data_IF_006008702593
#
_entry.id   IF_006008702593
#
_cell.length_a   1.000
_cell.length_b   1.000
_cell.length_c   1.000
_cell.angle_alpha   90.00
_cell.angle_beta   90.00
_cell.angle_gamma   90.00
#
_symmetry.space_group_name_H-M   'P 1'
#
loop_
_entity.id
_entity.type
_entity.pdbx_description
1 polymer ?
#
# COMPACT_ATOMS: atom_id res chain seq x y z
N UNK A 1 0.85 9.26 2.47
CA UNK A 1 -0.39 10.36 2.17
C UNK A 1 -1.21 10.10 3.47
N UNK A 2 -1.72 11.32 4.31
CA UNK A 2 -2.86 10.84 5.16
C UNK A 2 -3.89 11.08 4.79
N UNK A 3 -4.09 11.43 3.34
CA UNK A 3 -5.67 11.76 3.14
C UNK A 3 -5.91 10.70 1.96
N UNK A 4 -5.50 9.94 1.78
CA UNK A 4 -6.31 8.80 1.04
C UNK A 4 -5.62 8.87 -0.46
N UNK A 5 -4.93 9.63 -1.03
CA UNK A 5 -4.27 10.06 -2.15
C UNK A 5 -2.66 9.10 -2.03
N UNK A 6 -2.75 8.42 -3.59
CA UNK A 6 -1.50 7.91 -3.88
C UNK A 6 -0.51 8.38 -4.86
N UNK A 7 0.24 8.40 -4.27
CA UNK A 7 1.84 8.65 -5.02
C UNK A 7 2.42 7.85 -6.05
N UNK A 8 2.71 7.73 -7.20
CA UNK A 8 3.29 6.61 -8.31
C UNK A 8 4.56 7.10 -9.54
N UNK A 9 5.45 6.52 -9.37
CA UNK A 9 6.17 6.76 -10.64
C UNK A 9 6.77 5.67 -11.82
N UNK A 10 6.98 6.17 -12.52
CA UNK A 10 6.08 4.94 -13.98
C UNK A 10 7.46 5.83 -15.06
N UNK A 11 6.57 5.41 -16.52
CA UNK A 11 7.00 5.38 -17.83
C UNK A 11 6.13 5.83 -18.57
N UNK A 12 5.70 6.87 -19.51
CA UNK A 12 4.59 7.40 -20.43
C UNK A 12 5.08 6.12 -21.62
N UNK A 13 4.14 6.42 -22.51
CA UNK A 13 4.39 5.57 -23.78
C UNK A 13 5.80 5.65 -24.47
N UNK A 14 6.19 6.88 -24.53
CA UNK A 14 7.10 7.14 -25.06
C UNK A 14 8.77 7.19 -24.40
N UNK A 15 8.32 5.68 -23.07
CA UNK A 15 9.51 5.90 -22.49
C UNK A 15 10.15 7.32 -21.22
N UNK A 16 9.12 8.49 -21.22
CA UNK A 16 9.98 9.11 -20.37
C UNK A 16 9.46 8.95 -18.59
N UNK A 17 10.23 9.15 -17.30
CA UNK A 17 9.92 8.59 -16.67
C UNK A 17 8.75 9.76 -15.91
N UNK A 18 7.26 9.09 -15.34
CA UNK A 18 6.44 10.31 -15.06
C UNK A 18 6.04 10.06 -13.66
N UNK A 19 5.80 10.94 -12.39
CA UNK A 19 5.38 10.88 -11.51
C UNK A 19 3.28 10.96 -11.69
N UNK A 20 2.83 10.67 -10.81
CA UNK A 20 1.39 10.38 -10.76
C UNK A 20 1.17 10.99 -9.43
N UNK A 21 0.00 11.90 -8.99
CA UNK A 21 -0.56 11.78 -7.81
C UNK A 21 -1.86 10.97 -7.92
N UNK A 22 -2.77 10.70 -7.49
CA UNK A 22 -4.33 9.47 -7.59
C UNK A 22 -5.09 10.05 -6.61
N UNK A 23 -6.30 10.14 -6.89
CA UNK A 23 -7.54 9.90 -6.00
C UNK A 23 -7.92 8.97 -5.90
N UNK A 24 -8.14 8.06 -4.62
CA UNK A 24 -8.63 6.93 -4.63
C UNK A 24 -10.40 6.72 -4.56
N UNK A 25 -10.91 7.98 -4.16
CA UNK A 25 -11.98 8.31 -4.63
C UNK A 25 -12.50 8.20 -6.33
N UNK A 26 -11.61 8.25 -7.14
CA UNK A 26 -11.28 8.95 -8.31
C UNK A 26 -10.25 8.88 -9.18
N UNK A 27 -10.26 7.29 -9.45
CA UNK A 27 -9.12 6.80 -10.04
C UNK A 27 -8.87 6.82 -11.79
N UNK A 28 -9.83 7.75 -12.17
CA UNK A 28 -10.07 7.52 -13.39
C UNK A 28 -8.90 8.40 -14.68
N UNK A 29 -8.70 9.65 -13.54
CA UNK A 29 -7.61 10.31 -14.24
C UNK A 29 -6.64 10.92 -12.75
N UNK A 30 -5.32 10.74 -12.86
CA UNK A 30 -4.68 11.53 -11.92
C UNK A 30 -4.92 12.89 -12.16
N UNK A 31 -5.04 13.48 -10.18
CA UNK A 31 -4.78 14.91 -10.22
C UNK A 31 -3.88 15.38 -10.66
N UNK A 32 -2.77 14.98 -10.62
CA UNK A 32 -1.31 15.17 -11.22
C UNK A 32 -0.62 14.46 -11.82
N UNK A 33 0.50 14.91 -13.31
CA UNK A 33 0.70 14.08 -13.70
C UNK A 33 1.98 14.65 -14.60
N UNK A 34 2.85 14.72 -14.13
CA UNK A 34 4.09 15.26 -14.48
C UNK A 34 5.51 14.54 -15.25
N UNK A 35 6.01 14.81 -16.30
CA UNK A 35 6.92 13.98 -17.30
C UNK A 35 7.97 14.42 -16.46
N UNK A 36 9.44 13.70 -16.32
CA UNK A 36 10.28 14.47 -16.11
C UNK A 36 11.87 14.23 -17.39
N UNK A 37 12.35 13.14 -17.27
CA UNK A 37 13.22 12.84 -18.24
C UNK A 37 13.21 11.42 -18.62
N UNK A 38 13.82 11.07 -19.79
CA UNK A 38 14.05 9.75 -20.72
C UNK A 38 15.18 8.68 -20.14
N UNK A 39 15.62 8.83 -18.71
CA UNK A 39 16.52 7.74 -18.23
C UNK A 39 15.48 6.73 -17.77
N UNK A 40 16.25 5.30 -18.03
CA UNK A 40 15.85 4.39 -17.88
C UNK A 40 15.41 3.84 -16.28
N UNK A 41 15.81 4.33 -15.38
CA UNK A 41 16.28 4.64 -14.10
C UNK A 41 14.57 4.09 -13.44
N UNK A 42 14.44 3.19 -12.92
CA UNK A 42 12.94 3.21 -12.24
C UNK A 42 13.68 3.98 -10.48
N UNK A 43 12.24 5.20 -10.74
CA UNK A 43 12.32 6.18 -9.53
C UNK A 43 11.85 5.38 -8.14
N UNK A 44 12.83 5.64 -7.20
CA UNK A 44 12.22 4.87 -5.88
C UNK A 44 11.18 6.21 -5.53
N UNK A 45 10.08 6.47 -4.77
CA UNK A 45 9.86 7.69 -4.13
C UNK A 45 9.46 7.24 -2.58
N UNK A 46 10.63 8.01 -1.94
CA UNK A 46 10.69 8.02 -0.45
C UNK A 46 9.62 9.48 -0.01
N UNK A 47 8.20 8.79 0.97
CA UNK A 47 7.58 10.26 0.67
C UNK A 47 7.50 10.43 2.28
N UNK A 48 8.12 11.61 2.72
CA UNK A 48 7.74 12.00 4.44
C UNK A 48 6.75 12.91 4.88
N UNK A 49 5.55 12.21 5.72
CA UNK A 49 4.02 12.68 6.05
C UNK A 49 4.29 14.02 6.61
N UNK A 50 5.61 14.22 7.94
CA UNK A 50 5.56 15.06 8.44
C UNK A 50 6.25 16.34 7.84
N UNK A 51 6.60 16.45 6.61
CA UNK A 51 7.19 17.83 5.45
C UNK A 51 6.00 17.42 4.55
N UNK A 52 5.39 16.87 4.44
CA UNK A 52 4.31 16.65 2.98
C UNK A 52 5.44 16.23 1.86
N UNK A 53 6.77 16.17 1.81
CA UNK A 53 8.39 16.15 0.55
C UNK A 53 7.90 14.69 0.14
N UNK A 54 8.46 14.97 -0.99
CA UNK A 54 8.43 13.28 -1.53
C UNK A 54 9.88 13.78 -2.11
N UNK A 55 11.05 12.47 -2.05
CA UNK A 55 11.96 12.56 -3.05
C UNK A 55 12.31 11.15 -3.89
N UNK A 56 12.67 11.69 -4.98
CA UNK A 56 12.42 10.76 -5.62
C UNK A 56 13.96 10.30 -6.32
N UNK A 57 14.79 9.01 -6.43
CA UNK A 57 15.95 8.69 -6.97
C UNK A 57 15.89 7.52 -7.78
N UNK A 58 16.84 7.22 -8.88
CA UNK A 58 16.68 5.97 -9.29
C UNK A 58 17.86 5.46 -9.02
N UNK A 59 18.02 4.28 -9.61
CA UNK A 59 20.01 3.40 -9.67
C UNK A 59 20.37 3.89 -11.04
N UNK A 60 21.34 4.39 -10.62
CA UNK A 60 22.01 4.71 -12.36
C UNK A 60 22.12 6.71 -12.22
N UNK A 61 21.23 7.10 -11.74
CA UNK A 61 21.24 8.32 -11.40
C UNK A 61 22.16 8.99 -9.93
N UNK A 62 22.84 10.46 -11.11
CA UNK A 62 23.32 10.86 -9.62
C UNK A 62 22.60 12.18 -9.34
N UNK A 63 21.46 12.25 -9.12
CA UNK A 63 21.05 13.23 -8.38
C UNK A 63 19.88 12.72 -7.59
N UNK A 64 18.76 13.60 -6.48
CA UNK A 64 17.97 13.11 -5.63
C UNK A 64 16.67 14.46 -6.22
N UNK A 65 15.87 14.20 -6.55
CA UNK A 65 15.02 14.86 -7.01
C UNK A 65 13.71 15.33 -6.05
N UNK A 66 12.92 16.37 -5.44
CA UNK A 66 12.26 16.91 -4.67
C UNK A 66 11.49 17.26 -4.79
N UNK A 67 9.62 17.23 -4.29
CA UNK A 67 8.58 17.77 -4.50
C UNK A 67 7.83 18.27 -3.67
N UNK A 68 7.01 19.37 -2.63
CA UNK A 68 6.29 19.37 -1.99
C UNK A 68 4.72 18.69 -2.38
N UNK A 69 3.95 18.15 -1.64
CA UNK A 69 2.73 17.87 -1.76
C UNK A 69 1.50 18.90 -1.14
N UNK A 70 0.65 19.45 -1.57
CA UNK A 70 -0.14 20.63 -1.30
C UNK A 70 -1.20 19.54 -1.67
N UNK A 71 -2.38 20.60 -1.13
CA UNK A 71 -4.06 20.68 -1.90
C UNK A 71 -4.17 21.79 -2.65
N UNK A 72 -3.04 22.58 -2.73
CA UNK A 72 -3.65 23.53 -4.20
C UNK A 72 -3.13 23.34 -5.41
N UNK A 73 -3.93 23.61 -6.44
CA UNK A 73 -2.95 23.22 -7.88
C UNK A 73 -2.03 23.80 -7.93
N UNK A 74 -0.81 22.89 -8.76
CA UNK A 74 -0.57 21.58 -9.32
C UNK A 74 -0.52 20.48 -8.32
N UNK A 75 -0.95 20.68 -6.99
CA UNK A 75 -0.66 19.99 -6.45
C UNK A 75 0.96 19.52 -5.57
N UNK A 76 1.77 18.71 -6.73
CA UNK A 76 3.15 18.04 -6.85
C UNK A 76 3.51 19.91 -7.55
N UNK A 77 4.93 20.59 -6.43
CA UNK A 77 5.25 21.35 -6.44
C UNK A 77 7.01 21.17 -6.27
N UNK A 78 7.48 21.28 -7.65
CA UNK A 78 9.05 20.71 -7.40
C UNK A 78 9.65 21.99 -6.53
N UNK A 79 10.51 21.75 -5.76
CA UNK A 79 11.05 22.50 -5.07
C UNK A 79 12.77 22.12 -5.41
N UNK A 80 13.73 21.57 -5.46
CA UNK A 80 14.88 21.25 -5.86
C UNK A 80 15.89 20.07 -6.42
N UNK A 81 16.73 19.94 -6.55
CA UNK A 81 17.39 18.84 -6.66
C UNK A 81 18.83 19.08 -6.14
N UNK A 82 19.14 17.71 -5.94
CA UNK A 82 20.50 17.58 -5.06
C UNK A 82 21.48 16.83 -6.34
N UNK A 83 21.87 17.18 -6.81
CA UNK A 83 23.25 16.48 -7.77
C UNK A 83 24.58 16.14 -7.46
N UNK A 84 25.19 15.28 -7.93
CA UNK A 84 26.49 14.85 -7.51
C UNK A 84 26.84 13.95 -9.03
N UNK A 85 28.13 13.90 -9.27
CA UNK A 85 28.94 12.91 -10.38
C UNK A 85 28.93 11.77 -10.28
N UNK A 86 28.85 10.78 -8.87
CA UNK A 86 28.88 9.87 -9.18
C UNK A 86 27.11 9.09 -9.08
N UNK A 87 26.93 8.13 -9.99
CA UNK A 87 25.92 7.71 -9.82
C UNK A 87 25.64 6.42 -8.39
N UNK A 88 23.96 6.77 -8.48
CA UNK A 88 23.70 5.43 -6.88
C UNK A 88 23.57 3.98 -7.37
N UNK A 89 23.98 3.16 -6.86
CA UNK A 89 23.73 1.92 -7.05
C UNK A 89 22.48 1.53 -5.79
N UNK A 90 22.08 1.97 -5.19
CA UNK A 90 21.28 1.81 -4.17
C UNK A 90 20.85 3.48 -3.40
N UNK A 91 20.07 2.81 -2.16
CA UNK A 91 19.50 4.36 -1.44
C UNK A 91 18.87 4.05 0.22
N UNK A 92 19.41 4.15 0.96
CA UNK A 92 18.83 4.08 1.95
C UNK A 92 18.45 5.78 2.63
N UNK A 93 17.08 5.32 3.32
CA UNK A 93 16.62 6.74 3.98
C UNK A 93 16.47 6.28 5.63
N UNK A 94 16.72 7.45 5.93
CA UNK A 94 16.93 7.55 7.61
C UNK A 94 15.09 7.81 8.06
N UNK A 95 15.06 6.78 9.36
CA UNK A 95 13.53 6.95 10.12
C UNK A 95 13.83 8.59 10.65
N UNK A 96 12.75 9.41 11.15
CA UNK A 96 12.58 10.16 11.62
C UNK A 96 13.38 10.62 12.94
N UNK A 97 13.18 9.36 13.59
CA UNK A 97 14.18 9.07 14.87
C UNK A 97 15.42 9.16 15.03
N UNK A 98 15.80 9.28 13.49
CA UNK A 98 17.36 9.07 13.99
C UNK A 98 18.23 10.49 13.28
N UNK A 99 17.24 11.43 12.99
CA UNK A 99 17.60 12.48 12.26
C UNK A 99 18.34 13.65 13.48
N UNK A 100 18.75 14.75 12.73
CA UNK A 100 20.04 15.55 13.79
C UNK A 100 18.83 16.82 14.01
N UNK A 101 17.54 17.08 14.74
CA UNK A 101 16.82 18.40 14.70
C UNK A 101 17.55 19.10 15.08
N UNK A 102 18.91 19.44 16.26
CA UNK A 102 19.74 20.92 16.48
C UNK A 102 20.01 21.50 15.08
N UNK A 103 20.20 20.33 13.98
CA UNK A 103 21.27 21.15 12.78
C UNK A 103 19.44 21.40 11.62
N UNK A 104 18.24 21.03 12.32
CA UNK A 104 17.30 21.43 11.13
C UNK A 104 17.40 20.28 10.06
N UNK A 105 17.52 19.34 10.00
CA UNK A 105 17.77 18.12 9.15
C UNK A 105 16.49 17.29 9.18
N UNK A 106 15.57 17.05 7.75
CA UNK A 106 14.57 17.08 7.99
C UNK A 106 14.42 15.76 7.28
N UNK A 107 15.80 15.24 6.62
CA UNK A 107 16.04 14.00 5.88
C UNK A 107 17.71 13.62 6.11
N UNK A 108 17.71 12.32 5.97
CA UNK A 108 18.84 12.02 5.69
C UNK A 108 19.18 10.54 4.93
N UNK A 109 19.73 10.46 3.78
CA UNK A 109 19.69 9.58 2.47
C UNK A 109 21.23 8.79 2.90
N UNK A 110 21.22 7.15 2.77
CA UNK A 110 22.67 6.64 2.63
C UNK A 110 22.59 6.20 1.16
N UNK A 111 23.35 7.13 0.26
CA UNK A 111 23.65 6.82 -1.03
C UNK A 111 24.60 6.03 -1.11
N UNK A 112 24.31 4.34 -2.13
CA UNK A 112 25.50 3.57 -2.18
C UNK A 112 25.81 3.68 -3.52
N UNK A 113 27.13 3.71 -3.41
CA UNK A 113 27.70 3.80 -4.37
C UNK A 113 28.72 2.33 -4.72
N UNK A 114 29.72 2.26 -5.74
CA UNK A 114 29.88 0.94 -5.54
C UNK A 114 30.58 0.39 -4.80
N UNK A 115 31.82 1.21 -3.90
CA UNK A 115 32.46 0.25 -2.77
C UNK A 115 32.28 1.49 -1.42
N UNK A 116 31.31 2.21 -1.75
CA UNK A 116 31.08 3.26 -0.24
C UNK A 116 30.16 3.18 0.10
N UNK A 117 29.37 3.67 1.29
CA UNK A 117 28.13 4.24 1.75
C UNK A 117 28.34 5.96 1.83
N UNK A 118 27.71 6.80 1.50
CA UNK A 118 27.58 8.23 1.63
C UNK A 118 26.62 8.82 2.11
N UNK A 119 26.29 9.39 3.51
CA UNK A 119 25.21 9.71 3.68
C UNK A 119 25.07 11.20 2.87
N UNK A 120 23.86 11.70 2.72
CA UNK A 120 23.72 12.95 2.29
C UNK A 120 22.78 13.60 3.30
N UNK A 121 22.79 14.95 3.44
CA UNK A 121 21.92 15.33 4.63
C UNK A 121 20.84 16.50 3.55
N UNK A 122 19.62 16.46 4.00
CA UNK A 122 18.67 17.24 3.95
C UNK A 122 18.27 18.08 4.81
N UNK A 123 18.63 19.68 4.71
CA UNK A 123 18.66 20.58 6.04
C UNK A 123 17.78 21.60 5.18
N UNK A 124 16.62 21.76 6.57
CA UNK A 124 15.79 23.60 6.29
C UNK A 124 16.77 24.70 6.63
N UNK A 125 17.36 25.24 5.79
CA UNK A 125 18.25 26.35 6.37
C UNK A 125 17.61 27.33 7.44
N UNK A 126 17.46 27.27 8.76
CA UNK A 126 16.79 28.06 9.61
C UNK A 126 18.34 28.88 10.95
N UNK A 127 17.96 29.90 10.92
CA UNK A 127 18.63 30.76 11.75
C UNK A 127 18.63 30.72 13.43
N UNK A 128 17.85 29.72 13.93
CA UNK A 128 17.45 29.57 15.21
C UNK A 128 18.51 28.16 15.89
N UNK A 129 18.78 27.94 17.59
CA UNK A 129 19.49 27.02 18.18
C UNK A 129 18.39 26.42 18.75
N UNK A 130 17.03 27.20 18.29
CA UNK A 130 15.71 26.60 19.00
C UNK A 130 15.25 25.22 18.41
N UNK A 131 14.74 24.63 18.92
CA UNK A 131 13.80 23.43 18.35
C UNK A 131 12.70 23.97 17.55
N UNK A 132 12.58 23.85 16.33
CA UNK A 132 11.70 24.07 15.53
C UNK A 132 10.38 22.98 15.11
N UNK A 133 9.33 23.51 16.23
CA UNK A 133 8.26 22.41 16.10
C UNK A 133 7.42 22.84 15.05
N UNK A 134 7.73 23.44 13.97
CA UNK A 134 7.11 23.76 12.58
C UNK A 134 7.20 22.30 12.02
N UNK A 135 8.84 22.14 11.90
CA UNK A 135 9.55 20.82 10.99
C UNK A 135 9.42 19.89 11.32
N UNK A 136 9.34 19.81 12.82
CA UNK A 136 8.98 18.44 14.02
C UNK A 136 8.01 18.50 14.29
N UNK A 137 6.57 17.53 13.98
CA UNK A 137 5.41 17.58 14.49
C UNK A 137 6.14 16.29 14.99
N UNK A 138 4.70 16.00 16.11
CA UNK A 138 4.74 14.64 16.94
C UNK A 138 4.29 13.36 15.56
N UNK A 139 5.69 12.91 15.54
CA UNK A 139 5.77 11.23 14.40
C UNK A 139 5.95 9.95 14.88
N UNK A 140 5.79 9.17 14.39
CA UNK A 140 5.27 8.14 14.67
C UNK A 140 6.28 6.98 15.76
N UNK A 141 6.06 6.71 17.09
CA UNK A 141 6.94 6.33 17.67
C UNK A 141 7.63 4.76 17.26
N UNK A 142 8.03 4.07 18.09
CA UNK A 142 8.79 2.34 18.20
C UNK A 142 7.79 1.78 18.94
N UNK A 143 7.00 2.07 19.66
CA UNK A 143 6.07 1.31 20.11
C UNK A 143 4.45 0.71 18.99
N UNK A 144 4.40 -0.14 18.57
CA UNK A 144 2.73 -0.42 18.31
C UNK A 144 1.65 -0.04 18.55
N UNK A 145 0.95 0.41 18.44
CA UNK A 145 -0.79 1.02 18.54
C UNK A 145 -1.34 -0.35 18.80
N UNK A 146 -1.16 -1.39 18.35
CA UNK A 146 -2.19 -2.62 18.46
C UNK A 146 -1.19 -3.72 17.84
N UNK A 147 -1.61 -4.91 18.68
CA UNK A 147 -1.31 -6.39 19.04
C UNK A 147 -1.68 -7.14 17.49
N UNK A 148 -1.01 -7.99 17.14
CA UNK A 148 -1.18 -8.84 15.89
C UNK A 148 -2.51 -9.40 15.86
N UNK A 149 -3.26 -9.95 16.64
CA UNK A 149 -4.09 -10.30 16.71
C UNK A 149 -5.49 -9.52 17.12
N UNK A 150 -5.29 -8.41 17.80
CA UNK A 150 -6.07 -7.42 17.83
C UNK A 150 -6.69 -6.78 16.20
N UNK A 151 -5.02 -6.60 15.39
CA UNK A 151 -5.40 -5.83 14.35
C UNK A 151 -5.90 -6.70 13.25
N UNK A 152 -5.80 -8.38 13.14
CA UNK A 152 -6.38 -9.00 12.95
C UNK A 152 -7.79 -9.46 12.96
N UNK A 153 -8.27 -8.91 13.90
CA UNK A 153 -9.68 -9.18 14.65
C UNK A 153 -10.30 -8.03 13.85
N UNK A 154 -10.02 -7.05 13.10
CA UNK A 154 -10.26 -5.77 12.49
C UNK A 154 -10.46 -4.94 13.26
N UNK A 155 -9.35 -4.63 14.18
CA UNK A 155 -9.42 -3.13 14.64
C UNK A 155 -8.58 -2.23 13.81
N UNK A 156 -8.26 -1.17 14.15
CA UNK A 156 -7.68 -0.24 13.58
C UNK A 156 -7.51 0.61 14.87
N UNK A 157 -6.09 1.09 14.55
CA UNK A 157 -5.42 2.48 15.49
C UNK A 157 -4.35 3.34 14.88
N UNK A 158 -4.35 4.80 15.12
CA UNK A 158 -3.54 5.48 14.79
C UNK A 158 -2.05 5.10 15.30
N UNK A 159 -0.50 5.61 14.73
CA UNK A 159 0.46 5.65 15.34
C UNK A 159 0.35 5.90 16.66
N UNK A 160 1.22 5.58 17.68
CA UNK A 160 1.59 6.23 18.91
C UNK A 160 2.91 7.33 18.76
N UNK A 161 2.57 8.38 18.37
CA UNK A 161 3.30 9.45 18.32
C UNK A 161 4.33 9.61 19.38
N UNK A 162 5.50 10.16 19.05
CA UNK A 162 6.44 11.00 20.03
C UNK A 162 7.07 12.36 19.45
N UNK A 163 7.24 13.08 20.63
CA UNK A 163 8.03 14.39 19.95
C UNK A 163 9.57 13.86 19.96
N UNK A 164 10.35 14.58 18.88
CA UNK A 164 11.22 14.75 18.88
C UNK A 164 12.58 15.79 19.42
N UNK A 165 11.69 16.48 20.47
CA UNK A 165 12.22 17.51 21.23
C UNK A 165 13.06 17.09 22.12
N UNK A 166 12.90 15.59 22.97
CA UNK A 166 13.71 15.62 24.20
C UNK A 166 14.77 14.44 23.20
N UNK A 167 15.38 14.24 21.70
CA UNK A 167 16.19 13.64 21.52
C UNK A 167 16.01 11.95 21.26
N UNK A 168 16.56 11.26 21.18
CA UNK A 168 16.39 9.94 21.14
C UNK A 168 15.67 9.45 22.02
N UNK A 169 15.38 8.52 22.77
CA UNK A 169 14.30 7.98 23.66
C UNK A 169 14.89 6.53 23.05
N UNK A 170 15.68 5.49 23.83
CA UNK A 170 15.44 4.28 23.23
C UNK A 170 14.47 3.26 23.62
N UNK A 171 14.19 2.41 22.88
CA UNK A 171 13.44 1.51 22.89
C UNK A 171 13.24 0.62 24.22
N UNK A 172 12.35 0.32 25.34
CA UNK A 172 12.68 -0.79 26.00
C UNK A 172 12.72 -1.77 25.26
N UNK A 173 14.14 -2.67 25.80
CA UNK A 173 14.60 -3.86 24.91
C UNK A 173 13.73 -4.59 25.29
N UNK A 174 13.10 -4.71 24.10
CA UNK A 174 12.00 -6.33 23.65
C UNK A 174 13.06 -6.93 22.88
N UNK A 175 13.31 -8.22 23.77
CA UNK A 175 13.95 -9.39 22.82
C UNK A 175 12.58 -10.01 21.95
N UNK A 176 12.32 -10.33 20.90
CA UNK A 176 11.65 -10.64 20.01
C UNK A 176 12.05 -12.13 20.43
N UNK A 177 11.01 -12.73 21.20
CA UNK A 177 10.20 -14.01 21.15
C UNK A 177 9.92 -14.79 20.25
N UNK A 178 10.01 -15.68 19.29
CA UNK A 178 9.73 -16.36 18.31
C UNK A 178 8.67 -17.41 19.34
N UNK A 179 7.09 -16.99 19.49
CA UNK A 179 6.42 -18.02 19.95
C UNK A 179 5.95 -19.28 18.52
N UNK A 180 6.70 -20.05 18.66
CA UNK A 180 6.10 -20.98 17.44
C UNK A 180 5.25 -22.17 17.86
N UNK A 181 3.89 -21.51 18.04
CA UNK A 181 3.04 -21.84 18.23
C UNK A 181 2.20 -23.05 16.93
N UNK A 182 2.65 -24.27 16.86
CA UNK A 182 2.30 -25.36 15.90
C UNK A 182 1.18 -25.35 15.69
N UNK A 183 1.03 -24.99 14.34
CA UNK A 183 -1.03 -24.61 14.37
C UNK A 183 -1.50 -26.11 13.97
N UNK A 184 -0.50 -27.20 13.92
CA UNK A 184 -1.03 -28.15 13.15
C UNK A 184 -1.21 -29.17 14.87
N UNK A 185 -0.84 -28.71 15.87
CA UNK A 185 -0.69 -29.48 17.48
C UNK A 185 -2.44 -29.49 17.44
N UNK A 186 -3.08 -28.89 17.41
CA UNK A 186 -4.46 -28.93 17.35
C UNK A 186 -5.13 -29.44 16.42
N UNK A 187 -4.76 -31.12 15.73
CA UNK A 187 -5.30 -32.17 15.44
C UNK A 187 -5.93 -33.14 16.40
N UNK A 188 -6.80 -33.73 15.63
CA UNK A 188 -7.33 -34.94 16.99
C UNK A 188 -6.16 -35.98 16.65
N UNK A 189 -6.22 -37.11 17.71
CA UNK A 189 -5.34 -37.96 17.15
C UNK A 189 -5.72 -38.96 16.04
N UNK A 190 -4.42 -39.47 15.67
CA UNK A 190 -4.69 -39.92 14.06
C UNK A 190 -5.42 -41.26 14.72
N UNK A 191 -6.19 -41.42 14.20
CA UNK A 191 -7.31 -42.92 14.09
C UNK A 191 -6.55 -43.73 13.26
N UNK A 192 -6.90 -45.12 12.75
CA UNK A 192 -5.97 -46.17 11.85
C UNK A 192 -6.46 -45.58 10.61
N UNK A 193 -5.01 -45.70 10.02
CA UNK A 193 -5.40 -44.87 8.72
C UNK A 193 -6.13 -45.85 7.71
N UNK A 194 -7.14 -45.47 7.21
CA UNK A 194 -7.60 -46.03 6.10
C UNK A 194 -7.14 -44.81 4.94
N UNK A 195 -7.00 -44.94 4.01
CA UNK A 195 -6.92 -43.87 3.16
C UNK A 195 -8.20 -44.08 2.16
N UNK A 196 -8.97 -43.15 2.34
CA UNK A 196 -9.44 -42.32 1.17
C UNK A 196 -9.59 -40.94 1.80
N UNK A 197 -9.51 -40.16 0.90
CA UNK A 197 -9.71 -38.48 0.65
C UNK A 197 -11.28 -38.66 0.36
N UNK A 198 -11.75 -38.44 1.97
CA UNK A 198 -13.21 -37.89 1.61
C UNK A 198 -13.32 -37.01 2.98
N UNK A 199 -13.68 -35.82 2.55
CA UNK A 199 -14.02 -34.19 3.25
C UNK A 199 -15.48 -34.69 3.56
N UNK A 200 -15.53 -35.01 5.26
CA UNK A 200 -16.71 -35.03 5.32
C UNK A 200 -17.63 -33.78 5.27
N UNK A 201 -19.37 -33.39 4.74
CA UNK A 201 -19.73 -32.65 4.35
C UNK A 201 -20.23 -32.46 6.06
N UNK A 202 -20.65 -31.17 6.29
CA UNK A 202 -22.01 -30.70 7.13
C UNK A 202 -22.96 -31.39 6.63
N UNK A 203 -23.39 -32.43 7.21
CA UNK A 203 -24.74 -33.37 6.73
C UNK A 203 -25.95 -32.60 6.37
N UNK A 204 -26.14 -31.70 7.33
CA UNK A 204 -27.35 -30.51 7.52
C UNK A 204 -27.38 -29.57 6.65
N UNK A 205 -26.10 -28.94 5.96
CA UNK A 205 -26.03 -28.10 5.25
C UNK A 205 -25.88 -28.72 3.64
N UNK A 206 -25.64 -29.95 3.72
CA UNK A 206 -25.61 -30.65 1.75
C UNK A 206 -26.93 -30.87 1.80
N UNK A 207 -27.96 -31.53 2.83
CA UNK A 207 -28.85 -32.10 2.44
C UNK A 207 -29.88 -30.59 2.45
N UNK A 208 -30.12 -29.80 2.76
CA UNK A 208 -30.34 -28.28 2.59
C UNK A 208 -30.39 -28.21 1.24
N UNK A 209 -28.94 -28.26 0.64
CA UNK A 209 -28.20 -27.42 -0.75
C UNK A 209 -29.05 -28.44 -1.89
N UNK A 210 -29.39 -29.70 -1.58
CA UNK A 210 -29.89 -30.68 -2.26
C UNK A 210 -31.50 -30.88 -2.49
N UNK A 211 -31.91 -30.25 -1.35
CA UNK A 211 -33.38 -30.17 -2.00
C UNK A 211 -33.71 -28.91 -2.53
N UNK A 212 -32.80 -27.83 -2.19
CA UNK A 212 -32.89 -26.50 -3.23
C UNK A 212 -32.79 -26.72 -4.55
N UNK A 213 -31.30 -27.45 -4.88
CA UNK A 213 -31.27 -28.14 -6.41
C UNK A 213 -32.46 -28.63 -6.90
N UNK A 214 -32.94 -29.58 -5.96
CA UNK A 214 -34.44 -30.17 -6.43
C UNK A 214 -35.11 -29.11 -7.19
N UNK A 215 -35.55 -28.69 -6.33
CA UNK A 215 -36.67 -27.37 -6.21
C UNK A 215 -36.65 -26.68 -7.55
N UNK A 216 -35.39 -26.26 -7.57
CA UNK A 216 -34.88 -25.61 -8.82
C UNK A 216 -35.10 -26.15 -9.89
N UNK A 217 -34.50 -27.27 -9.93
CA UNK A 217 -34.94 -28.19 -10.99
C UNK A 217 -36.21 -28.52 -11.60
N UNK A 218 -37.28 -28.71 -10.81
CA UNK A 218 -38.49 -28.20 -10.68
C UNK A 218 -39.04 -27.26 -11.64
N UNK A 219 -38.59 -26.08 -10.76
CA UNK A 219 -39.35 -25.03 -11.55
C UNK A 219 -39.02 -24.47 -13.04
N UNK A 220 -37.44 -24.96 -13.13
CA UNK A 220 -37.31 -24.77 -14.15
C UNK A 220 -37.78 -25.62 -14.92
N UNK A 221 -37.59 -27.01 -15.18
CA UNK A 221 -38.87 -27.82 -15.98
C UNK A 221 -40.05 -27.41 -16.30
N UNK A 222 -41.01 -26.62 -15.11
CA UNK A 222 -42.24 -25.92 -15.24
C UNK A 222 -42.24 -24.95 -16.25
N UNK A 223 -41.23 -24.07 -16.38
CA UNK A 223 -41.11 -22.97 -16.61
C UNK A 223 -40.87 -23.03 -18.29
N UNK A 224 -39.86 -24.19 -18.73
CA UNK A 224 -39.39 -24.44 -20.03
C UNK A 224 -40.84 -25.00 -20.73
N UNK A 225 -41.72 -26.03 -20.00
CA UNK A 225 -42.99 -26.36 -20.32
C UNK A 225 -44.04 -25.36 -20.77
N UNK A 226 -43.96 -24.63 -19.91
CA UNK A 226 -45.14 -23.29 -20.08
C UNK A 226 -44.39 -22.39 -21.45
N UNK A 227 -43.11 -21.94 -21.59
CA UNK A 227 -42.55 -21.46 -22.79
C UNK A 227 -42.83 -21.83 -23.80
N UNK A 228 -42.73 -23.19 -24.23
CA UNK A 228 -42.99 -24.34 -24.98
C UNK A 228 -44.47 -24.04 -25.36
N UNK A 229 -45.21 -24.58 -24.17
CA UNK A 229 -46.97 -23.87 -24.59
C UNK A 229 -47.53 -22.69 -25.42
N UNK A 230 -46.65 -21.16 -24.90
CA UNK A 230 -46.51 -20.04 -25.33
C UNK A 230 -46.38 -20.06 -26.36
N UNK A 231 -44.92 -20.74 -26.62
CA UNK A 231 -44.70 -20.77 -28.29
C UNK A 231 -45.55 -21.19 -29.38
N UNK A 232 -45.99 -22.47 -28.91
CA UNK A 232 -46.55 -23.06 -29.86
C UNK A 232 -48.23 -22.17 -29.97
N UNK A 233 -48.62 -21.89 -28.77
CA UNK A 233 -49.76 -21.03 -29.11
C UNK A 233 -49.53 -19.52 -30.08
N UNK A 234 -48.21 -18.90 -29.81
CA UNK A 234 -47.61 -17.92 -30.67
C UNK A 234 -47.55 -18.09 -32.14
N UNK A 235 -47.45 -19.59 -32.39
CA UNK A 235 -47.05 -20.39 -33.72
C UNK A 235 -48.43 -20.45 -34.45
N UNK A 236 -49.47 -20.88 -33.60
CA UNK A 236 -51.30 -20.73 -33.73
C UNK A 236 -51.91 -19.18 -34.42
N UNK A 237 -51.13 -18.14 -33.81
CA UNK A 237 -51.58 -16.80 -34.23
C UNK A 237 -50.62 -16.14 -35.48
N UNK A 238 -49.56 -16.42 -35.71
CA UNK A 238 -49.05 -16.04 -36.51
C UNK A 238 -49.16 -16.94 -38.00
N UNK A 239 -49.77 -18.22 -37.80
CA UNK A 239 -50.09 -18.39 -39.47
C UNK A 239 -51.43 -18.35 -39.80
N UNK A 240 -52.18 -17.55 -38.98
CA UNK A 240 -53.79 -17.15 -39.41
C UNK A 240 -53.83 -15.71 -39.73
N UNK A 241 -53.11 -15.08 -40.22
CA UNK A 241 -53.17 -13.69 -41.02
C UNK A 241 -52.29 -13.58 -41.99
N UNK A 242 -53.05 -13.73 -43.36
CA UNK A 242 -53.11 -13.83 -44.76
C UNK A 242 -54.70 -13.72 -44.93
#
# INVERSE_FOLDING_TARGET
>A
MADGKIFTTGFSKMSERQLGLWDLKNFEEPIALQEMDTSNGVLLPFYDPDSSVVYLCGKGDSSIRYFEITDEAPYVHYLNTYSSKEPQRGMGFMPKRGLDVSKCEIARFFKLHERKCEPIVMTVPRKSDLFQDDLYPDTPGPEPALEADEWLSGKDAEPILISLRDGYVPVKNRELKVVKKNILDNKPPPGPRRSHSTCEPDRPALEEVLEEIRALKETVQAQEKRISDLENKLCQFTNGTD
#
